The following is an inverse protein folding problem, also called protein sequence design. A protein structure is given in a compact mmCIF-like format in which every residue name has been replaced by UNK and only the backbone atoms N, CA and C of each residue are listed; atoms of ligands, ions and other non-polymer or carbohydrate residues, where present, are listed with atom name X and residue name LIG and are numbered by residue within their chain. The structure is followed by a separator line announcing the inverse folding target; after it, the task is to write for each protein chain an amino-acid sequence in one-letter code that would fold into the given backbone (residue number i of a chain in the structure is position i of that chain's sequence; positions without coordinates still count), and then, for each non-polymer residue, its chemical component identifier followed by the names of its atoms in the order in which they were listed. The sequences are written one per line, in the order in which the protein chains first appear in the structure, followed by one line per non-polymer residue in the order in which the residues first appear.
data_IF_423886594849
#
_entry.id   IF_423886594849
#
_cell.length_a   1.000
_cell.length_b   1.000
_cell.length_c   1.000
_cell.angle_alpha   90.00
_cell.angle_beta   90.00
_cell.angle_gamma   90.00
#
_symmetry.space_group_name_H-M   'P 1'
#
loop_
_entity.id
_entity.type
_entity.pdbx_description
1 polymer ?
#
# COMPACT_ATOMS: atom_id res chain seq x y z
N UNK A 1 11.31 13.99 -37.46
CA UNK A 1 10.07 14.47 -37.40
C UNK A 1 9.47 14.13 -35.80
N UNK A 2 9.32 15.12 -35.16
CA UNK A 2 8.86 15.73 -34.01
C UNK A 2 7.09 15.13 -34.16
N UNK A 3 6.67 14.27 -33.73
CA UNK A 3 5.51 14.17 -33.64
C UNK A 3 4.74 14.19 -31.97
N UNK A 4 4.09 15.60 -31.54
CA UNK A 4 3.74 16.20 -30.89
C UNK A 4 2.34 15.16 -30.62
N UNK A 5 2.66 15.01 -28.88
CA UNK A 5 1.17 14.75 -27.89
C UNK A 5 -0.09 15.24 -28.64
N UNK A 6 0.02 16.77 -28.94
CA UNK A 6 -0.94 17.62 -29.56
C UNK A 6 -1.47 17.08 -30.95
N UNK A 7 -1.13 16.00 -31.73
CA UNK A 7 -1.81 16.02 -32.74
C UNK A 7 -2.44 14.57 -32.42
N UNK A 8 -2.46 13.90 -31.84
CA UNK A 8 -3.10 12.62 -31.11
C UNK A 8 -4.73 13.00 -30.70
N UNK A 9 -4.93 14.52 -30.04
CA UNK A 9 -6.35 14.23 -30.03
C UNK A 9 -7.05 15.16 -31.34
N UNK A 10 -6.18 15.45 -32.09
CA UNK A 10 -7.16 16.54 -32.69
C UNK A 10 -7.75 15.54 -34.31
N UNK A 11 -7.48 14.11 -34.07
CA UNK A 11 -7.37 13.07 -35.07
C UNK A 11 -9.23 12.25 -34.47
N UNK A 12 -9.68 12.30 -33.43
CA UNK A 12 -10.06 11.46 -33.05
C UNK A 12 -11.46 12.55 -32.99
N UNK A 13 -11.47 13.59 -33.31
CA UNK A 13 -12.65 14.60 -32.92
C UNK A 13 -13.44 14.79 -34.18
N UNK A 14 -13.05 14.68 -35.20
CA UNK A 14 -13.81 14.44 -36.64
C UNK A 14 -14.52 13.38 -37.33
N UNK A 15 -15.47 13.06 -36.61
CA UNK A 15 -16.05 11.49 -37.06
C UNK A 15 -17.34 10.90 -36.30
N UNK A 16 -18.24 12.40 -36.15
CA UNK A 16 -19.52 11.69 -35.59
C UNK A 16 -20.35 13.08 -35.78
N UNK A 17 -20.64 13.07 -37.43
CA UNK A 17 -22.21 13.89 -37.30
C UNK A 17 -22.20 13.47 -38.70
N UNK A 18 -23.39 13.11 -38.74
CA UNK A 18 -24.31 12.57 -39.83
C UNK A 18 -25.46 11.78 -39.29
N UNK A 19 -26.42 12.00 -38.92
CA UNK A 19 -27.96 11.72 -39.49
C UNK A 19 -28.41 10.64 -38.83
N UNK A 20 -29.22 10.29 -37.87
CA UNK A 20 -30.67 8.80 -37.79
C UNK A 20 -31.06 9.03 -36.48
N UNK A 21 -32.22 10.06 -36.42
CA UNK A 21 -33.13 9.95 -35.61
C UNK A 21 -33.78 8.30 -35.89
N UNK A 22 -33.90 7.45 -35.24
CA UNK A 22 -34.37 6.07 -35.11
C UNK A 22 -34.38 5.84 -33.31
N UNK A 23 -35.26 6.19 -33.09
CA UNK A 23 -35.52 5.96 -31.23
C UNK A 23 -35.87 4.07 -31.04
N UNK A 24 -34.42 3.75 -31.04
CA UNK A 24 -34.58 2.01 -30.47
C UNK A 24 -34.16 2.64 -28.87
N UNK A 25 -35.48 2.49 -27.92
CA UNK A 25 -35.48 2.03 -26.89
C UNK A 25 -35.25 0.93 -26.91
N UNK A 26 -34.22 0.08 -27.09
CA UNK A 26 -33.59 -1.13 -26.28
C UNK A 26 -33.31 -1.20 -24.82
N UNK A 27 -33.96 -1.96 -23.87
CA UNK A 27 -33.83 -2.18 -22.65
C UNK A 27 -32.57 -2.48 -23.01
N UNK A 28 -31.32 -1.53 -21.88
CA UNK A 28 -29.59 -2.12 -21.66
C UNK A 28 -30.32 -3.24 -20.29
N UNK A 29 -30.17 -4.61 -21.30
CA UNK A 29 -30.01 -5.80 -20.12
C UNK A 29 -28.84 -5.42 -19.47
N UNK A 30 -28.66 -5.16 -17.77
CA UNK A 30 -27.48 -4.83 -17.23
C UNK A 30 -26.92 -6.51 -17.34
N UNK A 31 -26.18 -6.70 -17.92
CA UNK A 31 -25.50 -8.06 -17.65
C UNK A 31 -25.04 -7.87 -16.45
N UNK A 32 -25.41 -8.49 -15.61
CA UNK A 32 -25.03 -8.90 -14.02
C UNK A 32 -24.28 -10.04 -14.45
N UNK A 33 -22.83 -9.97 -14.38
CA UNK A 33 -22.02 -10.86 -14.46
C UNK A 33 -21.98 -11.42 -13.15
N UNK A 34 -22.75 -12.68 -12.68
CA UNK A 34 -22.59 -13.08 -11.53
C UNK A 34 -21.09 -13.24 -11.20
N UNK A 35 -19.93 -12.29 -10.59
CA UNK A 35 -18.58 -12.30 -10.20
C UNK A 35 -18.81 -13.51 -9.13
N UNK A 36 -18.58 -14.72 -9.27
CA UNK A 36 -18.43 -15.61 -8.37
C UNK A 36 -17.69 -14.98 -7.46
N UNK A 37 -17.80 -15.27 -6.37
CA UNK A 37 -17.14 -14.54 -5.29
C UNK A 37 -16.05 -15.46 -5.13
N UNK A 38 -14.90 -14.60 -5.22
CA UNK A 38 -13.36 -14.61 -5.17
C UNK A 38 -13.37 -15.88 -3.93
N UNK A 39 -12.43 -16.82 -3.84
CA UNK A 39 -12.21 -17.65 -2.86
C UNK A 39 -11.56 -17.02 -2.26
N UNK A 40 -11.57 -17.14 -0.66
CA UNK A 40 -11.14 -16.30 0.05
C UNK A 40 -9.81 -16.28 -0.01
N UNK A 41 -9.38 -14.79 -0.85
CA UNK A 41 -7.70 -14.43 -0.82
C UNK A 41 -7.05 -13.82 0.48
N UNK A 42 -5.90 -14.04 0.18
CA UNK A 42 -5.19 -13.29 1.00
C UNK A 42 -4.18 -12.72 1.21
N UNK A 43 -3.91 -11.52 1.38
CA UNK A 43 -2.75 -11.07 1.03
C UNK A 43 -1.99 -10.69 2.14
N UNK A 44 -0.97 -9.98 2.61
CA UNK A 44 0.22 -10.03 3.04
C UNK A 44 1.33 -9.14 2.37
N UNK A 45 1.40 -8.10 2.94
CA UNK A 45 2.28 -6.82 2.71
C UNK A 45 3.28 -7.31 4.14
N UNK A 46 4.77 -7.33 3.27
CA UNK A 46 5.69 -7.33 4.58
C UNK A 46 6.70 -6.19 3.81
N UNK A 47 6.83 -5.29 4.84
CA UNK A 47 7.47 -4.05 4.60
C UNK A 47 8.44 -4.38 5.10
N UNK A 48 9.53 -3.70 4.74
CA UNK A 48 11.34 -3.73 5.38
C UNK A 48 11.84 -2.34 5.29
N UNK A 49 11.70 -1.39 6.28
CA UNK A 49 11.66 -0.33 6.01
C UNK A 49 13.88 0.04 5.96
N UNK A 50 13.87 1.19 5.16
CA UNK A 50 15.84 1.11 4.53
C UNK A 50 16.25 0.36 4.03
N UNK A 51 15.58 -0.59 3.30
CA UNK A 51 16.20 -1.19 2.29
C UNK A 51 16.91 -0.78 1.03
N UNK A 52 17.44 -0.74 0.57
CA UNK A 52 17.92 0.09 -0.68
C UNK A 52 18.50 -1.26 -1.68
N UNK A 53 18.64 -0.94 -3.04
CA UNK A 53 18.41 -2.27 -4.28
C UNK A 53 20.51 -2.85 -3.55
N UNK A 54 21.16 -1.88 -3.68
CA UNK A 54 22.09 -2.12 -3.36
C UNK A 54 22.57 -3.14 -2.05
N UNK A 55 21.65 -3.02 -1.35
CA UNK A 55 22.02 -3.83 -0.18
C UNK A 55 21.61 -5.05 -0.38
N UNK A 56 20.19 -5.04 -0.76
CA UNK A 56 19.13 -6.15 -1.08
C UNK A 56 20.28 -6.89 -2.13
N UNK A 57 20.97 -6.53 -2.84
CA UNK A 57 21.60 -7.37 -4.23
C UNK A 57 23.05 -8.14 -3.63
N UNK A 58 23.39 -7.26 -2.39
CA UNK A 58 24.56 -7.69 -1.42
C UNK A 58 24.65 -8.80 -0.65
N UNK A 59 23.12 -8.82 0.18
CA UNK A 59 22.63 -9.64 1.00
C UNK A 59 22.30 -11.11 0.60
N UNK A 60 22.15 -12.29 1.15
CA UNK A 60 22.14 -13.57 1.80
C UNK A 60 20.77 -13.40 1.71
N UNK A 61 19.54 -13.28 0.97
CA UNK A 61 18.16 -13.87 1.55
C UNK A 61 17.54 -14.75 0.41
N UNK A 62 17.83 -16.38 0.78
CA UNK A 62 17.43 -17.29 0.75
C UNK A 62 16.14 -17.60 0.24
N UNK A 63 15.19 -16.87 1.58
CA UNK A 63 13.66 -17.12 1.39
C UNK A 63 13.10 -16.53 0.71
N UNK A 64 13.60 -15.11 0.58
CA UNK A 64 13.05 -13.76 -0.82
C UNK A 64 13.78 -14.14 -2.61
N UNK A 65 14.65 -15.00 -2.54
CA UNK A 65 15.14 -16.01 -3.34
C UNK A 65 14.23 -16.68 -3.96
N UNK A 66 14.04 -17.16 -3.09
CA UNK A 66 12.96 -18.34 -3.48
C UNK A 66 11.42 -18.02 -3.77
N UNK A 67 11.26 -17.16 -3.10
CA UNK A 67 9.75 -16.51 -3.44
C UNK A 67 9.89 -15.76 -4.69
N UNK A 68 10.88 -15.67 -5.33
CA UNK A 68 11.28 -14.60 -6.13
C UNK A 68 11.34 -15.78 -7.82
N UNK A 69 11.62 -16.77 -7.52
CA UNK A 69 11.84 -17.92 -8.37
C UNK A 69 10.27 -18.15 -8.72
N UNK A 70 9.38 -17.68 -7.35
CA UNK A 70 8.06 -18.28 -8.20
C UNK A 70 7.14 -16.80 -8.31
N UNK A 71 7.83 -15.56 -8.03
CA UNK A 71 7.38 -14.35 -8.30
C UNK A 71 7.60 -13.51 -9.73
N UNK A 72 7.24 -11.92 -8.95
CA UNK A 72 8.16 -11.39 -9.87
C UNK A 72 8.87 -9.91 -9.10
N UNK A 73 10.07 -9.45 -9.42
CA UNK A 73 10.88 -8.57 -9.02
C UNK A 73 10.72 -7.36 -9.66
N UNK A 74 11.10 -5.88 -8.62
CA UNK A 74 11.27 -4.69 -9.58
C UNK A 74 12.33 -4.49 -8.53
N UNK A 75 13.46 -4.11 -9.54
CA UNK A 75 14.52 -2.85 -8.72
C UNK A 75 14.32 -1.98 -9.23
N UNK A 76 13.94 -1.08 -9.86
CA UNK A 76 13.38 0.28 -10.21
C UNK A 76 12.19 1.18 -9.40
N UNK A 77 11.70 0.48 -8.43
CA UNK A 77 10.75 1.47 -7.43
C UNK A 77 11.23 2.45 -6.98
N UNK A 78 10.66 3.29 -7.09
CA UNK A 78 11.14 4.85 -6.45
C UNK A 78 9.87 5.02 -5.13
N UNK A 79 10.64 5.65 -4.17
CA UNK A 79 9.53 6.64 -3.13
C UNK A 79 9.32 7.72 -3.66
N UNK A 80 8.24 8.19 -3.15
CA UNK A 80 7.75 9.41 -3.63
C UNK A 80 8.75 10.68 -2.70
N UNK A 81 8.13 11.69 -3.15
CA UNK A 81 8.95 12.88 -2.21
C UNK A 81 8.01 13.33 -1.15
N UNK A 82 8.57 13.49 0.12
CA UNK A 82 9.53 13.61 0.81
C UNK A 82 10.23 12.05 0.71
N UNK A 83 11.53 11.52 0.54
CA UNK A 83 11.80 9.92 0.80
C UNK A 83 12.03 10.11 2.09
N UNK A 84 10.93 9.88 3.08
CA UNK A 84 11.08 9.77 4.48
C UNK A 84 9.62 9.02 4.65
N UNK A 85 9.87 7.96 5.57
CA UNK A 85 9.40 7.17 6.19
C UNK A 85 7.73 6.70 6.31
N UNK A 86 7.54 8.09 6.97
CA UNK A 86 5.43 8.12 7.32
C UNK A 86 5.38 8.17 5.89
N UNK A 87 5.44 9.54 4.95
CA UNK A 87 4.83 9.67 3.82
C UNK A 87 4.80 8.91 2.64
N UNK A 88 6.03 7.77 2.24
CA UNK A 88 5.88 6.64 1.87
C UNK A 88 5.32 5.80 1.97
N UNK A 89 4.91 4.53 3.24
CA UNK A 89 4.20 4.15 3.63
C UNK A 89 3.02 4.63 3.68
N UNK A 90 2.70 5.88 4.15
CA UNK A 90 1.36 6.31 3.71
C UNK A 90 0.42 6.23 2.33
N UNK A 91 1.68 6.80 1.15
CA UNK A 91 1.56 6.59 0.16
C UNK A 91 1.26 4.96 -0.33
N UNK A 92 1.87 3.72 0.01
CA UNK A 92 1.92 2.71 -0.39
C UNK A 92 0.28 2.15 0.42
N UNK A 93 0.24 2.79 1.38
CA UNK A 93 -1.47 2.27 1.79
C UNK A 93 -2.62 2.83 1.44
N UNK A 94 -2.59 4.08 0.54
CA UNK A 94 -3.42 5.03 0.27
C UNK A 94 -3.85 5.14 -1.34
N UNK A 95 -2.47 4.77 -1.99
CA UNK A 95 -2.58 4.59 -3.36
C UNK A 95 -2.35 6.18 -3.60
N UNK A 96 -1.75 7.38 -3.25
CA UNK A 96 -2.05 8.70 -3.44
C UNK A 96 -0.55 9.21 -2.77
N UNK A 97 -0.30 10.08 -3.56
CA UNK A 97 0.93 10.78 -3.08
C UNK A 97 0.78 12.01 -1.76
N UNK A 98 1.81 12.44 -0.96
CA UNK A 98 1.50 13.73 -0.14
C UNK A 98 0.74 14.85 -0.35
N UNK A 99 0.63 15.35 -1.27
CA UNK A 99 0.16 16.55 -2.04
C UNK A 99 -1.62 15.71 -1.73
N UNK A 100 -1.83 14.82 -1.76
CA UNK A 100 -3.38 14.38 -1.49
C UNK A 100 -3.48 14.06 -0.06
N UNK A 101 -2.39 13.30 0.34
CA UNK A 101 -3.47 12.63 1.78
C UNK A 101 -2.77 13.69 2.98
N UNK A 102 -1.51 14.22 2.71
CA UNK A 102 -1.33 15.57 3.41
C UNK A 102 0.00 15.02 4.77
N UNK A 103 0.56 14.03 4.51
CA UNK A 103 1.38 13.39 5.25
C UNK A 103 2.47 13.58 4.59
N UNK A 104 3.20 14.82 5.50
CA UNK A 104 4.39 15.56 4.49
C UNK A 104 6.10 14.97 5.08
N UNK A 105 6.19 14.44 6.28
CA UNK A 105 6.92 14.08 7.64
C UNK A 105 7.03 12.71 8.39
N UNK A 106 7.70 12.71 9.11
CA UNK A 106 7.86 11.50 9.91
C UNK A 106 6.82 11.79 11.53
N UNK A 107 6.74 13.66 11.66
CA UNK A 107 6.37 13.65 13.02
C UNK A 107 4.75 14.62 12.10
N UNK A 108 3.86 13.72 11.17
CA UNK A 108 2.72 14.16 11.01
C UNK A 108 1.91 13.68 12.20
N UNK A 109 0.97 14.08 12.99
CA UNK A 109 -0.49 14.36 13.55
C UNK A 109 -1.44 14.49 13.08
N UNK A 110 -2.96 13.55 13.42
CA UNK A 110 -4.06 14.13 12.57
C UNK A 110 -4.28 15.35 13.37
N UNK A 111 -3.92 15.58 14.16
CA UNK A 111 -4.23 17.68 15.25
C UNK A 111 -2.83 18.23 14.80
N UNK A 112 -2.27 17.87 14.10
CA UNK A 112 -0.97 18.48 13.55
C UNK A 112 -0.44 18.53 12.26
N UNK A 113 -0.75 18.71 11.64
CA UNK A 113 -0.25 18.91 10.09
C UNK A 113 -0.11 20.02 9.30
N UNK A 114 1.07 20.09 8.85
CA UNK A 114 1.23 21.55 7.64
C UNK A 114 0.41 21.30 6.52
N UNK A 115 -0.08 20.60 5.66
CA UNK A 115 -0.81 20.54 4.73
C UNK A 115 -1.73 19.94 4.99
N UNK A 116 -3.13 19.66 4.69
CA UNK A 116 -4.68 19.32 4.72
C UNK A 116 -4.63 18.27 3.79
N UNK A 117 -5.39 17.03 4.13
CA UNK A 117 -5.29 16.27 3.20
C UNK A 117 -6.46 16.85 2.30
N UNK A 118 -6.43 16.56 0.89
CA UNK A 118 -7.75 16.71 -0.50
C UNK A 118 -9.28 16.10 0.26
N UNK A 119 -9.47 15.11 0.81
CA UNK A 119 -10.24 14.61 1.28
C UNK A 119 -10.26 13.43 3.00
N UNK A 120 -11.21 13.30 3.70
CA UNK A 120 -10.47 12.71 5.06
C UNK A 120 -11.98 11.85 5.27
N UNK A 121 -12.24 10.72 6.13
CA UNK A 121 -13.30 10.27 7.01
C UNK A 121 -13.64 11.21 7.96
N UNK A 122 -15.19 10.69 8.71
CA UNK A 122 -15.13 11.40 9.49
C UNK A 122 -14.95 11.54 10.68
N UNK A 123 -13.52 10.87 11.06
CA UNK A 123 -12.41 11.21 12.04
C UNK A 123 -11.13 11.84 11.79
N UNK A 124 -11.27 12.15 10.44
CA UNK A 124 -10.40 13.08 9.88
C UNK A 124 -8.89 12.23 9.08
N UNK A 125 -9.34 11.04 8.69
CA UNK A 125 -8.38 10.38 8.11
C UNK A 125 -8.53 10.29 6.93
N UNK A 126 -7.28 10.16 5.83
CA UNK A 126 -7.18 9.88 4.43
C UNK A 126 -7.73 9.06 4.32
N UNK A 127 -8.64 8.38 3.34
CA UNK A 127 -8.72 7.07 3.07
C UNK A 127 -7.44 5.93 2.71
N UNK A 128 -7.46 4.86 3.33
CA UNK A 128 -6.73 4.06 3.35
C UNK A 128 -7.12 2.34 2.69
N UNK A 129 -6.00 2.04 1.91
CA UNK A 129 -6.82 0.66 2.10
C UNK A 129 -7.23 -0.24 2.73
N UNK A 130 -7.26 -0.41 3.97
CA UNK A 130 -8.01 -1.15 5.03
C UNK A 130 -9.68 -0.08 5.26
N UNK A 131 -9.98 1.26 4.64
CA UNK A 131 -10.88 1.40 4.54
C UNK A 131 -11.81 1.05 3.70
N UNK A 132 -11.18 1.33 2.00
CA UNK A 132 -11.85 0.78 0.46
C UNK A 132 -12.12 -0.88 0.87
N UNK A 133 -11.25 -1.67 1.58
CA UNK A 133 -11.57 -2.79 1.55
C UNK A 133 -12.69 -3.31 2.38
N UNK A 134 -12.88 -2.34 3.62
CA UNK A 134 -14.00 -3.01 4.49
C UNK A 134 -14.68 -2.32 4.13
N UNK A 135 -15.17 -1.18 3.54
CA UNK A 135 -16.87 -0.53 2.76
C UNK A 135 -16.90 -1.84 1.76
N UNK A 136 -15.95 -2.60 0.88
CA UNK A 136 -16.06 -2.78 -0.06
C UNK A 136 -16.73 -4.32 0.01
N UNK A 137 -16.08 -5.16 1.21
CA UNK A 137 -15.87 -6.35 1.77
C UNK A 137 -16.14 -5.95 3.17
N UNK A 138 -16.93 -6.13 3.91
CA UNK A 138 -17.01 -5.59 5.19
C UNK A 138 -17.03 -7.00 6.21
N UNK A 139 -17.02 -8.07 5.50
CA UNK A 139 -16.60 -9.57 6.33
C UNK A 139 -15.09 -9.50 5.71
N UNK A 140 -14.39 -8.68 5.35
CA UNK A 140 -13.06 -8.95 5.25
C UNK A 140 -12.02 -8.80 6.27
N UNK A 141 -10.87 -9.38 7.12
CA UNK A 141 -10.11 -9.69 8.14
C UNK A 141 -8.89 -8.69 7.73
N UNK A 142 -8.70 -7.82 8.47
CA UNK A 142 -7.77 -6.48 8.24
C UNK A 142 -6.36 -6.59 9.96
N UNK A 143 -5.34 -6.40 9.42
CA UNK A 143 -4.66 -6.31 10.62
C UNK A 143 -3.21 -5.75 10.06
N UNK A 144 -2.80 -4.61 11.51
CA UNK A 144 -1.18 -3.59 11.06
C UNK A 144 -0.90 -4.35 12.16
N UNK A 145 0.62 -4.84 11.98
CA UNK A 145 1.74 -5.24 13.07
C UNK A 145 3.22 -4.23 12.39
N UNK A 146 3.19 -3.89 13.75
CA UNK A 146 4.51 -2.62 13.22
C UNK A 146 5.36 -2.30 14.55
N UNK A 147 6.29 -2.17 14.54
CA UNK A 147 7.86 -1.51 15.47
C UNK A 147 8.13 -0.07 15.32
N UNK A 148 7.51 0.82 14.61
CA UNK A 148 7.74 2.37 14.79
C UNK A 148 6.51 2.93 15.31
N UNK A 149 6.39 3.62 16.11
CA UNK A 149 5.45 4.00 16.66
C UNK A 149 4.42 5.06 15.96
N UNK A 150 5.11 6.02 15.31
CA UNK A 150 4.89 7.26 14.06
C UNK A 150 4.07 6.32 12.70
N UNK A 151 4.57 5.47 12.66
CA UNK A 151 4.09 4.59 11.37
C UNK A 151 2.17 4.74 11.23
N UNK A 152 1.86 4.35 12.46
CA UNK A 152 0.61 4.20 12.66
C UNK A 152 -0.67 5.40 12.49
N UNK A 153 0.61 6.61 12.65
CA UNK A 153 -0.62 8.49 12.76
C UNK A 153 -1.60 8.58 12.05
N UNK A 154 -1.24 7.74 10.57
CA UNK A 154 -2.05 8.13 9.37
C UNK A 154 -3.22 7.24 9.05
N UNK A 155 -3.51 6.18 10.28
CA UNK A 155 -4.43 5.40 9.83
C UNK A 155 -5.73 5.45 10.75
N UNK A 156 -6.93 5.18 10.62
CA UNK A 156 -7.80 4.96 11.17
C UNK A 156 -8.22 3.59 11.71
N UNK A 157 -8.11 3.02 13.05
CA UNK A 157 -7.93 1.99 13.39
C UNK A 157 -9.43 1.29 13.37
N UNK A 158 -10.10 2.25 12.91
CA UNK A 158 -12.05 1.18 12.92
C UNK A 158 -12.01 0.57 11.68
N UNK A 159 -10.86 0.93 10.78
CA UNK A 159 -11.06 -0.22 9.87
C UNK A 159 -10.12 -1.67 9.82
N UNK A 160 -9.60 -1.86 11.32
CA UNK A 160 -8.75 -2.67 11.62
C UNK A 160 -8.99 -3.69 12.51
N UNK A 161 -9.24 -4.98 12.51
CA UNK A 161 -9.69 -6.19 13.39
C UNK A 161 -8.40 -6.13 14.47
N UNK A 162 -7.45 -6.40 13.98
CA UNK A 162 -6.09 -6.34 15.08
C UNK A 162 -5.34 -5.54 14.96
N UNK A 163 -4.81 -4.87 15.35
CA UNK A 163 -3.46 -3.90 15.66
C UNK A 163 -2.27 -4.02 16.15
N UNK A 164 -1.44 -4.76 16.25
CA UNK A 164 0.09 -4.93 17.20
C UNK A 164 0.88 -3.65 17.00
N UNK A 165 1.50 -3.16 18.16
CA UNK A 165 2.48 -2.28 18.45
C UNK A 165 3.84 -3.03 19.27
N UNK A 166 4.77 -3.69 18.56
CA UNK A 166 5.89 -3.91 19.92
C UNK A 166 7.19 -2.79 19.44
N UNK A 167 8.03 -2.43 20.32
CA UNK A 167 9.19 -1.71 20.48
C UNK A 167 10.15 -2.41 20.06
N UNK A 168 11.45 -1.38 20.64
CA UNK A 168 12.69 -2.22 20.10
C UNK A 168 12.84 -3.07 19.14
N UNK A 169 12.70 -3.12 17.43
CA UNK A 169 13.13 -3.76 16.62
C UNK A 169 12.40 -5.37 17.01
N UNK A 170 11.56 -5.54 17.98
CA UNK A 170 10.78 -6.56 17.77
C UNK A 170 9.79 -7.30 16.74
N UNK A 171 10.08 -7.56 15.56
CA UNK A 171 9.26 -7.74 14.65
C UNK A 171 8.93 -9.38 14.60
N UNK A 172 10.14 -10.29 15.33
CA UNK A 172 9.39 -11.44 14.88
C UNK A 172 8.68 -12.25 15.78
N UNK A 173 7.89 -11.29 17.11
CA UNK A 173 6.56 -11.77 17.64
C UNK A 173 5.30 -11.09 16.78
N UNK A 174 5.49 -10.27 16.13
CA UNK A 174 4.45 -9.24 15.33
C UNK A 174 4.17 -10.20 13.86
N UNK A 175 5.45 -11.48 13.72
CA UNK A 175 5.25 -12.08 12.72
C UNK A 175 4.34 -13.70 12.97
N UNK A 176 4.57 -13.82 14.11
CA UNK A 176 4.06 -14.92 14.92
C UNK A 176 2.46 -14.49 14.98
N UNK A 177 2.29 -13.24 15.71
CA UNK A 177 0.68 -12.89 15.88
C UNK A 177 0.31 -12.91 14.37
N UNK A 178 0.67 -12.47 13.52
CA UNK A 178 0.34 -12.55 12.22
C UNK A 178 -0.42 -13.65 11.56
N UNK A 179 1.03 -14.64 11.81
CA UNK A 179 0.41 -16.18 11.81
C UNK A 179 -0.61 -16.67 12.14
N UNK A 180 -0.69 -16.49 13.48
CA UNK A 180 -1.99 -16.15 14.08
C UNK A 180 -3.18 -16.20 13.81
N UNK A 181 -3.06 -14.99 13.41
CA UNK A 181 -4.20 -14.32 12.78
C UNK A 181 -4.46 -14.33 11.49
N UNK A 182 -3.87 -15.01 10.45
CA UNK A 182 -3.98 -15.69 9.08
C UNK A 182 -4.69 -17.16 9.42
N UNK A 183 -4.11 -17.38 10.42
CA UNK A 183 -4.82 -19.14 10.64
C UNK A 183 -6.58 -19.27 11.18
N UNK A 184 -6.78 -17.94 11.83
CA UNK A 184 -7.93 -17.78 12.64
C UNK A 184 -8.90 -17.63 11.95
N UNK A 185 -8.30 -16.87 10.99
CA UNK A 185 -9.12 -16.16 9.38
C UNK A 185 -9.04 -16.77 8.19
N UNK A 186 -8.78 -17.90 8.37
CA UNK A 186 -8.30 -18.96 6.81
C UNK A 186 -9.42 -19.32 6.18
N UNK A 187 -10.91 -18.77 6.46
CA UNK A 187 -12.05 -18.62 5.73
C UNK A 187 -12.20 -17.05 5.43
N UNK A 188 -12.04 -16.57 5.74
CA UNK A 188 -12.28 -15.04 5.33
C UNK A 188 -10.88 -14.54 4.09
N UNK A 189 -11.59 -13.22 3.27
CA UNK A 189 -10.71 -12.69 2.91
C UNK A 189 -9.70 -12.03 4.05
N UNK A 190 -8.37 -11.65 3.41
CA UNK A 190 -7.26 -11.09 4.74
C UNK A 190 -6.55 -10.44 3.95
N UNK A 191 -6.30 -8.99 4.84
CA UNK A 191 -5.11 -8.43 4.19
C UNK A 191 -4.20 -8.07 5.74
N UNK A 192 -3.00 -7.97 5.55
CA UNK A 192 -2.02 -8.15 6.85
C UNK A 192 -1.17 -7.42 6.31
N UNK A 193 -1.11 -6.05 6.83
CA UNK A 193 0.21 -5.28 6.86
C UNK A 193 1.44 -5.58 8.35
N UNK A 194 2.40 -5.85 7.26
CA UNK A 194 3.80 -6.53 8.49
C UNK A 194 4.26 -5.57 7.75
N UNK A 195 4.83 -4.74 9.24
CA UNK A 195 6.53 -3.72 9.04
C UNK A 195 7.21 -4.34 9.95
N UNK A 196 8.76 -3.95 9.65
CA UNK A 196 9.42 -3.96 10.34
C UNK A 196 10.67 -2.18 10.14
N UNK A 197 11.12 -2.19 11.19
CA UNK A 197 12.09 -0.70 11.17
C UNK A 197 13.29 -1.18 11.22
N UNK A 198 13.57 -2.87 11.63
CA UNK A 198 14.97 -3.24 12.10
C UNK A 198 16.27 -2.92 10.95
N UNK A 199 16.07 -3.10 9.83
CA UNK A 199 17.55 -2.79 8.72
C UNK A 199 17.77 -1.19 8.58
N UNK A 200 16.49 -0.29 8.97
CA UNK A 200 16.51 1.22 8.41
C UNK A 200 17.71 1.83 10.11
N UNK A 201 16.90 0.90 11.21
CA UNK A 201 17.98 0.90 12.49
C UNK A 201 19.83 0.71 12.24
N UNK A 202 19.66 -0.66 11.55
CA UNK A 202 20.82 -0.97 11.64
C UNK A 202 21.73 0.05 10.77
N UNK A 203 20.77 0.58 9.07
CA UNK A 203 21.61 1.51 8.00
C UNK A 203 21.76 3.05 9.81
N UNK A 204 21.06 3.52 10.00
CA UNK A 204 21.09 4.97 10.79
C UNK A 204 22.05 4.34 11.43
N UNK A 205 22.56 3.10 12.79
CA UNK A 205 23.49 3.07 13.38
C UNK A 205 24.79 2.55 13.17
N UNK A 206 24.71 1.49 11.76
CA UNK A 206 26.34 1.41 11.49
C UNK A 206 26.43 1.56 10.38
N UNK A 207 26.06 2.94 9.81
CA UNK A 207 26.05 3.15 8.36
C UNK A 207 24.77 2.66 7.33
N UNK A 208 24.99 3.00 6.31
CA UNK A 208 24.24 2.49 4.93
C UNK A 208 25.35 1.73 4.33
N UNK A 209 25.47 0.54 4.33
CA UNK A 209 26.50 -0.47 3.07
C UNK A 209 27.12 -0.61 3.94
N UNK A 210 27.09 -0.70 5.66
CA UNK A 210 27.92 -1.40 5.98
C UNK A 210 27.72 -3.04 6.29
N UNK A 211 28.77 -3.90 6.75
CA UNK A 211 28.44 -5.08 7.12
C UNK A 211 27.50 -5.37 8.07
N UNK A 212 26.97 -4.55 9.00
CA UNK A 212 26.05 -4.78 10.17
C UNK A 212 24.71 -4.55 9.29
N UNK A 213 24.67 -3.53 8.68
CA UNK A 213 23.11 -3.37 7.52
C UNK A 213 23.06 -4.41 7.03
N UNK A 214 24.11 -4.89 5.87
CA UNK A 214 24.16 -5.81 4.82
C UNK A 214 23.45 -7.01 5.74
N UNK A 215 24.01 -7.52 6.90
CA UNK A 215 23.73 -8.48 7.62
C UNK A 215 21.79 -8.25 8.48
N UNK A 216 21.44 -7.30 8.38
CA UNK A 216 20.44 -7.14 9.24
C UNK A 216 19.45 -7.55 8.39
#
# INVERSE_FOLDING_TARGET
MKNSRRNFFKKGLAGAVALGTASITQPVSAVTAKVNAPTAKRIVLISLDGICVDGYLKAKTPNLDALMAEGSLSLDTRVVMPSVTLPNWTSHLCGSGPEQHGVVDNSWEISKFVLPAIETDSKGYYPSVFKVLKEALPQAKTAFYYNWINLFYPYNKQYLDEVSYLEEDAYVPNYEKALSFLMENRKNPTLVFLYSVHTDHAGHKHKWMSPEYIQS
#
